data_IF_066025399179
#
_entry.id   IF_066025399179
#
_cell.length_a   1.000
_cell.length_b   1.000
_cell.length_c   1.000
_cell.angle_alpha   90.00
_cell.angle_beta   90.00
_cell.angle_gamma   90.00
#
_symmetry.space_group_name_H-M   'P 1'
#
loop_
_entity.id
_entity.type
_entity.pdbx_description
1 polymer ?
#
# COMPACT_ATOMS: atom_id res chain seq x y z
N UNK A 1 -43.25 -14.46 6.41
CA UNK A 1 -43.09 -13.15 6.63
C UNK A 1 -41.69 -12.96 6.25
N UNK A 2 -41.66 -12.18 5.04
CA UNK A 2 -40.07 -12.23 4.81
C UNK A 2 -40.06 -10.33 4.68
N UNK A 3 -39.17 -9.88 5.44
CA UNK A 3 -38.58 -8.57 5.55
C UNK A 3 -38.35 -8.16 4.43
N UNK A 4 -38.69 -7.09 3.67
CA UNK A 4 -37.72 -6.37 2.47
C UNK A 4 -36.78 -4.94 2.99
N UNK A 5 -35.70 -5.82 2.13
CA UNK A 5 -34.69 -5.36 2.54
C UNK A 5 -34.93 -3.45 2.17
N UNK A 6 -34.26 -2.54 3.28
CA UNK A 6 -34.18 -1.39 2.96
C UNK A 6 -32.93 -0.27 3.29
N UNK A 7 -32.94 0.12 1.57
CA UNK A 7 -32.07 0.72 1.09
C UNK A 7 -31.67 1.98 2.64
N UNK A 8 -30.12 1.84 3.04
CA UNK A 8 -30.04 2.94 3.86
C UNK A 8 -29.43 4.42 2.82
N UNK A 9 -30.26 5.33 2.61
CA UNK A 9 -29.80 6.24 1.76
C UNK A 9 -29.79 7.91 2.88
N UNK A 10 -29.07 7.34 3.62
CA UNK A 10 -28.46 8.91 4.63
C UNK A 10 -26.99 9.04 4.28
N UNK A 11 -26.38 9.62 5.36
CA UNK A 11 -24.81 9.85 5.23
C UNK A 11 -23.70 8.86 5.28
N UNK A 12 -24.68 7.39 4.85
CA UNK A 12 -23.81 6.50 4.33
C UNK A 12 -23.89 6.42 3.04
N UNK A 13 -24.50 7.19 1.90
CA UNK A 13 -24.35 7.23 0.41
C UNK A 13 -23.23 8.42 0.07
N UNK A 14 -22.90 9.17 1.10
CA UNK A 14 -22.22 10.53 0.90
C UNK A 14 -20.39 9.81 0.36
N UNK A 15 -19.98 8.24 0.93
CA UNK A 15 -18.52 8.37 0.02
C UNK A 15 -19.05 7.41 -1.39
N UNK A 16 -20.36 7.23 -1.67
CA UNK A 16 -20.37 6.45 -3.17
C UNK A 16 -20.78 7.56 -3.86
N UNK A 17 -21.05 8.76 -3.65
CA UNK A 17 -21.20 10.20 -4.11
C UNK A 17 -19.87 10.98 -4.52
N UNK A 18 -18.86 10.56 -3.66
CA UNK A 18 -17.58 10.91 -3.60
C UNK A 18 -16.96 10.06 -4.73
N UNK A 19 -17.04 8.62 -4.69
CA UNK A 19 -16.31 7.68 -5.86
C UNK A 19 -16.82 7.80 -7.38
N UNK A 20 -18.35 8.23 -7.17
CA UNK A 20 -19.05 8.77 -8.75
C UNK A 20 -18.54 10.28 -9.27
N UNK A 21 -17.97 11.06 -8.29
CA UNK A 21 -17.36 12.40 -8.43
C UNK A 21 -16.17 12.02 -9.06
N UNK A 22 -15.38 11.50 -8.41
CA UNK A 22 -13.90 11.32 -8.65
C UNK A 22 -13.67 10.52 -9.93
N UNK A 23 -14.82 9.50 -10.14
CA UNK A 23 -14.90 9.29 -11.81
C UNK A 23 -15.16 9.80 -12.90
N UNK A 24 -15.98 10.58 -12.63
CA UNK A 24 -16.50 11.87 -13.60
C UNK A 24 -15.31 12.84 -13.18
N UNK A 25 -14.54 12.87 -12.81
CA UNK A 25 -13.07 13.90 -13.05
C UNK A 25 -12.50 13.30 -13.84
N UNK A 26 -12.02 11.98 -13.41
CA UNK A 26 -10.65 11.46 -14.24
C UNK A 26 -11.46 10.96 -15.44
N UNK A 27 -12.55 10.91 -15.78
CA UNK A 27 -13.09 10.97 -17.30
C UNK A 27 -12.82 12.11 -17.93
N UNK A 28 -12.98 13.53 -17.13
CA UNK A 28 -12.98 14.27 -17.65
C UNK A 28 -11.26 14.56 -18.02
N UNK A 29 -10.52 14.33 -17.23
CA UNK A 29 -8.90 14.50 -17.29
C UNK A 29 -8.52 13.65 -19.16
N UNK A 30 -9.50 12.64 -18.40
CA UNK A 30 -8.84 11.49 -19.56
C UNK A 30 -9.51 11.90 -21.39
N UNK A 31 -10.67 12.63 -20.92
CA UNK A 31 -11.11 13.11 -22.24
C UNK A 31 -10.27 14.62 -22.82
N UNK A 32 -10.17 15.22 -22.08
CA UNK A 32 -9.69 16.78 -22.53
C UNK A 32 -7.49 16.62 -22.53
N UNK A 33 -6.85 15.41 -21.81
CA UNK A 33 -5.58 15.63 -22.09
C UNK A 33 -4.91 14.63 -23.83
N UNK A 34 -4.61 15.91 -24.32
CA UNK A 34 -3.83 15.43 -25.39
C UNK A 34 -2.98 14.66 -25.06
N UNK A 35 -3.29 13.30 -25.87
CA UNK A 35 -1.49 12.52 -26.01
C UNK A 35 -1.30 12.49 -27.38
N UNK A 36 0.15 12.99 -27.27
CA UNK A 36 1.01 12.75 -28.08
C UNK A 36 0.91 11.73 -29.26
N UNK A 37 1.27 11.40 -30.48
CA UNK A 37 1.64 10.95 -31.54
C UNK A 37 2.86 9.89 -30.91
N UNK A 38 2.79 8.68 -30.38
CA UNK A 38 3.83 8.27 -29.91
C UNK A 38 4.97 8.03 -30.93
N UNK A 39 6.36 8.26 -30.66
CA UNK A 39 6.99 7.58 -32.06
C UNK A 39 7.11 6.60 -32.05
N UNK A 40 7.20 5.63 -33.35
CA UNK A 40 7.31 3.98 -33.65
C UNK A 40 8.15 3.74 -32.95
N UNK A 41 9.51 4.46 -32.44
CA UNK A 41 10.97 4.07 -31.89
C UNK A 41 10.72 3.95 -30.41
N UNK A 42 9.35 4.50 -29.45
CA UNK A 42 9.47 4.75 -28.61
C UNK A 42 10.07 3.86 -27.53
N UNK A 43 9.96 2.47 -27.95
CA UNK A 43 10.48 1.54 -27.07
C UNK A 43 11.48 1.05 -27.72
N UNK A 44 12.38 1.14 -28.52
CA UNK A 44 13.67 0.80 -28.97
C UNK A 44 14.81 1.25 -27.89
N UNK A 45 14.83 0.42 -26.69
CA UNK A 45 15.87 1.08 -26.18
C UNK A 45 16.58 -0.14 -25.59
N UNK A 46 17.85 -0.42 -25.66
CA UNK A 46 18.56 -1.42 -25.04
C UNK A 46 18.37 -2.03 -23.24
N UNK A 47 17.78 -0.99 -22.20
CA UNK A 47 17.91 -1.35 -21.11
C UNK A 47 16.99 -0.09 -20.62
N UNK A 48 15.56 -0.01 -20.18
CA UNK A 48 14.85 0.94 -19.71
C UNK A 48 14.93 0.89 -18.25
N UNK A 49 15.67 0.08 -17.88
CA UNK A 49 16.39 0.25 -15.87
C UNK A 49 17.80 1.54 -15.75
N UNK A 50 18.35 1.26 -17.16
CA UNK A 50 19.55 2.16 -17.32
C UNK A 50 18.86 3.54 -17.65
N UNK A 51 17.98 3.81 -18.61
CA UNK A 51 17.36 5.08 -18.96
C UNK A 51 16.77 5.57 -17.60
N UNK A 52 16.46 4.93 -16.86
CA UNK A 52 15.56 5.58 -15.86
C UNK A 52 16.83 5.91 -14.55
N UNK A 53 17.41 4.89 -14.68
CA UNK A 53 18.93 5.37 -13.93
C UNK A 53 19.58 7.12 -14.59
N UNK A 54 19.68 6.52 -15.44
CA UNK A 54 20.22 8.12 -16.06
C UNK A 54 19.31 9.38 -16.14
N UNK A 55 18.05 9.21 -16.02
CA UNK A 55 17.02 10.16 -16.05
C UNK A 55 17.10 10.74 -14.30
N UNK A 56 17.38 9.84 -13.46
CA UNK A 56 17.38 9.72 -12.36
C UNK A 56 18.52 10.89 -11.22
N UNK A 57 20.06 10.85 -11.96
CA UNK A 57 20.83 11.45 -11.56
C UNK A 57 21.35 12.30 -12.58
N UNK A 58 20.64 12.70 -13.79
CA UNK A 58 20.44 13.77 -14.41
C UNK A 58 21.68 13.74 -15.21
N UNK A 59 22.02 12.29 -15.75
CA UNK A 59 22.88 12.29 -16.96
C UNK A 59 22.90 12.22 -18.46
N UNK A 60 22.52 13.43 -18.97
CA UNK A 60 22.17 13.46 -20.33
C UNK A 60 23.14 13.09 -21.34
N UNK A 61 24.10 12.97 -21.32
CA UNK A 61 25.44 12.89 -22.04
C UNK A 61 25.25 11.53 -22.21
N UNK A 62 25.29 10.77 -21.47
CA UNK A 62 24.95 9.15 -21.86
C UNK A 62 23.61 8.74 -22.19
N UNK A 63 22.47 9.27 -21.72
CA UNK A 63 21.41 9.14 -22.78
C UNK A 63 21.30 9.52 -24.08
N UNK A 64 22.09 10.42 -24.44
CA UNK A 64 22.16 10.40 -25.77
C UNK A 64 23.00 10.00 -26.23
N UNK A 65 24.17 9.26 -25.68
CA UNK A 65 24.77 8.26 -26.51
C UNK A 65 24.34 6.54 -26.26
N UNK A 66 22.86 6.57 -25.28
CA UNK A 66 22.19 4.96 -25.54
C UNK A 66 21.54 5.11 -26.14
N UNK A 67 20.73 6.41 -26.98
CA UNK A 67 19.96 6.50 -27.91
C UNK A 67 18.37 6.93 -27.25
N UNK A 68 18.34 6.85 -25.42
CA UNK A 68 17.53 7.46 -24.58
C UNK A 68 17.27 8.60 -24.38
N UNK A 69 16.39 9.44 -25.13
CA UNK A 69 15.93 10.78 -24.78
C UNK A 69 14.79 11.24 -24.42
N UNK A 70 14.48 12.22 -23.69
CA UNK A 70 13.35 12.88 -23.31
C UNK A 70 12.52 11.57 -22.25
N UNK A 71 13.53 11.09 -21.27
CA UNK A 71 12.71 10.55 -20.03
C UNK A 71 12.10 11.05 -18.93
N UNK A 72 12.75 12.55 -18.84
CA UNK A 72 12.37 13.77 -17.81
C UNK A 72 10.44 13.41 -17.59
N UNK A 73 9.64 13.46 -18.59
CA UNK A 73 8.28 13.58 -18.56
C UNK A 73 7.47 12.23 -17.80
N UNK A 74 8.57 11.11 -18.28
CA UNK A 74 7.99 9.92 -17.99
C UNK A 74 8.38 9.63 -16.31
N UNK A 75 9.39 10.00 -15.74
CA UNK A 75 10.51 10.07 -14.89
C UNK A 75 9.57 11.00 -13.94
N UNK A 76 9.03 12.15 -14.05
CA UNK A 76 7.54 13.04 -13.19
C UNK A 76 6.61 11.91 -12.81
N UNK A 77 6.26 11.55 -13.90
CA UNK A 77 5.18 11.06 -13.84
C UNK A 77 5.17 10.03 -13.18
N UNK A 78 6.05 8.94 -13.11
CA UNK A 78 6.38 7.83 -12.88
C UNK A 78 6.49 8.12 -10.68
N UNK A 79 6.99 9.17 -10.80
CA UNK A 79 7.46 9.80 -8.66
C UNK A 79 5.91 9.90 -8.82
N UNK A 80 5.46 10.75 -9.53
CA UNK A 80 3.81 11.77 -8.85
C UNK A 80 3.02 10.04 -8.41
N UNK A 81 3.40 8.95 -10.04
CA UNK A 81 2.67 7.68 -9.20
C UNK A 81 2.86 6.85 -7.87
N UNK A 82 4.14 7.02 -7.91
CA UNK A 82 4.46 6.33 -6.47
C UNK A 82 3.95 7.36 -4.98
N UNK A 83 4.13 8.82 -5.24
CA UNK A 83 4.18 9.16 -3.97
C UNK A 83 2.42 9.56 -4.03
N UNK A 84 1.87 9.03 -4.96
CA UNK A 84 0.34 9.06 -4.79
C UNK A 84 -0.12 7.90 -4.22
N UNK A 85 0.36 6.31 -5.12
CA UNK A 85 0.54 5.28 -4.72
C UNK A 85 0.72 4.69 -3.02
N UNK A 86 1.85 5.74 -2.27
CA UNK A 86 1.78 5.78 -1.25
C UNK A 86 1.04 6.15 -0.12
N UNK A 87 0.72 7.76 -0.53
CA UNK A 87 -0.21 8.38 0.35
C UNK A 87 -2.16 7.30 0.11
N UNK A 88 -2.04 6.74 -1.07
CA UNK A 88 -3.39 6.33 -1.25
C UNK A 88 -3.39 4.93 -0.29
N UNK A 89 -2.22 4.28 0.13
CA UNK A 89 -2.02 2.89 1.06
C UNK A 89 -2.29 3.83 2.52
N UNK A 90 -1.82 4.79 2.91
CA UNK A 90 -1.82 5.20 3.72
C UNK A 90 -3.13 5.73 4.47
N UNK A 91 -4.29 6.52 3.59
CA UNK A 91 -5.52 6.53 3.78
C UNK A 91 -6.63 5.68 3.35
N UNK A 92 -6.15 3.94 2.97
CA UNK A 92 -6.62 2.89 3.05
C UNK A 92 -6.18 2.12 4.30
N UNK A 93 -5.23 2.96 5.08
CA UNK A 93 -4.98 2.28 6.13
C UNK A 93 -6.08 2.61 7.54
N UNK A 94 -5.78 4.21 7.32
CA UNK A 94 -6.47 5.00 8.31
C UNK A 94 -8.25 4.49 7.98
N UNK A 95 -8.58 4.55 6.87
CA UNK A 95 -10.44 4.20 6.18
C UNK A 95 -10.30 2.44 6.82
N UNK A 96 -9.69 1.56 6.81
CA UNK A 96 -9.54 0.36 7.25
C UNK A 96 -9.32 -0.03 8.85
N UNK A 97 -8.92 1.08 9.30
CA UNK A 97 -9.25 1.33 11.13
C UNK A 97 -10.56 1.82 11.28
N UNK A 98 -11.34 1.09 11.90
CA UNK A 98 -12.46 1.47 12.30
C UNK A 98 -12.34 1.17 14.00
N UNK A 99 -12.68 2.65 14.34
CA UNK A 99 -12.96 2.66 15.56
C UNK A 99 -14.71 2.92 15.99
N UNK A 100 -15.04 2.14 17.37
CA UNK A 100 -16.13 2.20 17.96
C UNK A 100 -15.83 2.61 18.99
N UNK A 101 -16.64 3.80 19.50
CA UNK A 101 -16.39 4.24 20.35
C UNK A 101 -15.27 4.76 21.18
N UNK A 102 -14.27 5.27 20.50
CA UNK A 102 -13.06 5.56 20.54
C UNK A 102 -11.83 3.82 21.30
N UNK A 103 -12.81 2.60 20.76
CA UNK A 103 -11.56 1.47 20.86
C UNK A 103 -11.44 0.63 19.31
N UNK A 104 -10.45 0.23 18.90
CA UNK A 104 -10.50 -0.23 17.69
C UNK A 104 -10.89 -1.24 17.31
N UNK A 105 -11.42 -1.69 16.87
CA UNK A 105 -12.13 -2.42 16.14
C UNK A 105 -11.56 -3.83 15.35
N UNK A 106 -10.41 -4.66 16.11
CA UNK A 106 -10.08 -5.32 14.85
C UNK A 106 -10.76 -6.34 14.38
N UNK A 107 -11.26 -6.59 13.08
CA UNK A 107 -12.60 -7.39 12.82
C UNK A 107 -12.22 -8.97 12.88
N UNK A 108 -10.61 -9.32 13.59
CA UNK A 108 -9.99 -10.49 13.68
C UNK A 108 -10.64 -10.82 15.04
N UNK A 109 -10.50 -10.22 16.53
CA UNK A 109 -10.36 -10.20 17.52
C UNK A 109 -11.77 -10.57 17.76
N UNK A 110 -12.97 -10.49 17.48
CA UNK A 110 -14.49 -10.47 17.47
C UNK A 110 -14.44 -12.46 17.55
N UNK A 111 -13.50 -13.07 16.50
CA UNK A 111 -14.38 -14.33 16.39
C UNK A 111 -13.39 -15.36 17.60
N UNK A 112 -12.58 -14.54 18.42
CA UNK A 112 -11.96 -15.81 19.08
C UNK A 112 -12.32 -15.36 20.95
N UNK A 113 -13.67 -14.80 21.57
CA UNK A 113 -13.70 -14.65 22.48
C UNK A 113 -15.46 -14.30 22.58
N UNK A 114 -15.87 -16.10 22.36
CA UNK A 114 -17.36 -16.57 22.78
C UNK A 114 -17.24 -18.02 23.43
N UNK A 115 -16.62 -18.50 24.09
CA UNK A 115 -16.50 -19.15 24.69
C UNK A 115 -16.07 -18.37 26.68
N UNK A 116 -17.06 -19.01 27.77
CA UNK A 116 -17.08 -18.64 28.91
C UNK A 116 -17.23 -17.16 29.55
N UNK A 117 -18.98 -17.45 30.04
CA UNK A 117 -19.09 -16.36 31.30
C UNK A 117 -19.39 -17.13 32.64
N UNK A 118 -18.64 -16.08 33.69
CA UNK A 118 -18.15 -16.06 34.79
C UNK A 118 -17.64 -17.16 35.87
N UNK A 119 -17.32 -15.89 36.56
CA UNK A 119 -16.26 -15.84 37.90
C UNK A 119 -14.95 -15.65 38.00
N UNK A 120 -14.08 -15.04 38.60
CA UNK A 120 -13.37 -14.59 39.48
C UNK A 120 -12.37 -13.76 39.49
N UNK A 121 -12.74 -12.70 41.06
CA UNK A 121 -11.53 -12.01 41.04
C UNK A 121 -10.09 -11.85 40.88
N UNK A 122 -9.44 -11.20 40.84
CA UNK A 122 -8.45 -10.83 40.80
C UNK A 122 -7.31 -10.76 39.64
N UNK A 123 -5.88 -9.50 39.74
CA UNK A 123 -5.26 -9.87 38.89
C UNK A 123 -5.36 -9.21 37.32
N UNK A 124 -5.23 -7.69 37.70
CA UNK A 124 -4.20 -6.71 36.85
C UNK A 124 -3.00 -6.97 36.77
N UNK A 125 -2.70 -8.25 35.81
CA UNK A 125 -0.92 -8.60 35.56
C UNK A 125 -1.04 -8.38 34.41
N UNK A 126 -0.47 -7.19 34.10
CA UNK A 126 0.90 -6.94 32.92
C UNK A 126 0.60 -8.13 31.79
N UNK A 127 0.07 -7.87 30.45
CA UNK A 127 0.22 -8.55 29.23
C UNK A 127 1.46 -7.80 28.84
N UNK A 128 3.09 -7.68 29.23
CA UNK A 128 3.76 -7.53 28.26
C UNK A 128 3.51 -8.02 26.71
N UNK A 129 3.92 -6.74 25.59
CA UNK A 129 4.12 -7.00 24.43
C UNK A 129 4.81 -8.27 24.22
N UNK A 130 4.86 -9.50 23.57
CA UNK A 130 5.62 -10.31 23.57
C UNK A 130 6.43 -10.48 22.10
N UNK A 131 7.85 -9.07 21.68
CA UNK A 131 8.14 -9.63 20.81
C UNK A 131 9.02 -10.57 20.66
N UNK A 132 8.34 -11.63 20.16
CA UNK A 132 9.50 -12.81 19.18
C UNK A 132 10.45 -12.21 18.61
N UNK A 133 11.73 -11.73 19.35
CA UNK A 133 12.74 -11.61 18.79
C UNK A 133 14.02 -13.21 18.73
N UNK A 134 14.13 -13.65 17.50
CA UNK A 134 14.38 -15.01 17.48
C UNK A 134 16.03 -15.29 18.14
N UNK A 135 15.85 -16.05 18.87
CA UNK A 135 17.56 -16.34 19.62
C UNK A 135 18.19 -17.38 18.83
N UNK A 136 19.20 -16.72 18.31
CA UNK A 136 20.32 -17.63 17.86
C UNK A 136 20.42 -18.39 18.81
N UNK A 137 20.53 -20.23 17.97
CA UNK A 137 21.50 -21.16 18.49
C UNK A 137 22.89 -21.44 18.18
N UNK A 138 23.84 -20.73 18.71
CA UNK A 138 24.95 -21.00 18.52
C UNK A 138 25.49 -21.89 19.02
N UNK A 139 25.48 -23.86 18.53
CA UNK A 139 25.76 -24.98 19.18
C UNK A 139 27.29 -24.97 19.02
N UNK A 140 28.01 -24.46 20.55
CA UNK A 140 28.96 -24.85 20.73
C UNK A 140 28.77 -26.59 21.40
N UNK A 141 29.88 -27.48 20.97
CA UNK A 141 30.35 -28.92 21.03
C UNK A 141 31.50 -28.87 21.03
N UNK A 142 32.51 -29.26 21.91
CA UNK A 142 33.73 -29.39 22.13
C UNK A 142 33.79 -30.64 21.85
N UNK A 143 35.09 -31.81 21.49
CA UNK A 143 35.80 -33.13 21.57
C UNK A 143 36.50 -33.35 20.47
N UNK A 144 38.19 -33.31 20.70
CA UNK A 144 38.75 -34.08 21.50
C UNK A 144 39.47 -35.45 21.00
N UNK A 145 40.87 -35.31 20.65
CA UNK A 145 41.46 -36.84 20.43
C UNK A 145 42.13 -36.57 19.36
N UNK A 146 43.40 -37.24 19.87
CA UNK A 146 44.82 -37.42 19.12
C UNK A 146 44.91 -38.73 18.56
N UNK A 147 46.17 -38.72 17.44
CA UNK A 147 47.14 -39.29 17.01
C UNK A 147 47.62 -38.93 15.55
#
# INVERSE_FOLDING_TARGET
MTRRPKLRLGSSLAPGILAVGLFALMALIVLNTPFGAMPEEAFDVDSITAAIGYALFDLGPLQETDGVSGTEPFLAAFLLIALTLDAALDASLVLAKREESGEPVAALASRGSNDTPADSSADAQSRSASTDGGSATESDATDGGAD
#
